data_IF_738323617859
#
_entry.id   IF_738323617859
#
_cell.length_a   1.000
_cell.length_b   1.000
_cell.length_c   1.000
_cell.angle_alpha   90.00
_cell.angle_beta   90.00
_cell.angle_gamma   90.00
#
_symmetry.space_group_name_H-M   'P 1'
#
loop_
_entity.id
_entity.type
_entity.pdbx_description
1 polymer ?
#
# COMPACT_ATOMS: atom_id res chain seq x y z
N UNK A 1 -10.47 -1.63 -32.68
CA UNK A 1 -10.93 -2.54 -31.80
C UNK A 1 -10.81 -1.55 -31.00
N UNK A 2 -11.72 -0.98 -30.31
CA UNK A 2 -10.99 -0.40 -28.99
C UNK A 2 -11.15 -1.11 -27.80
N UNK A 3 -9.90 -2.18 -27.67
CA UNK A 3 -10.32 -3.13 -27.04
C UNK A 3 -10.62 -2.16 -25.40
N UNK A 4 -11.45 -2.32 -24.56
CA UNK A 4 -11.50 -1.63 -23.38
C UNK A 4 -10.68 -3.02 -22.41
N UNK A 5 -9.44 -2.32 -22.25
CA UNK A 5 -8.81 -2.48 -21.43
C UNK A 5 -9.00 -2.89 -20.07
N UNK A 6 -9.22 -3.48 -19.37
CA UNK A 6 -8.94 -3.39 -17.36
C UNK A 6 -8.41 -2.42 -16.48
N UNK A 7 -8.61 -1.56 -16.44
CA UNK A 7 -7.63 -0.61 -15.90
C UNK A 7 -6.20 -2.05 -14.93
N UNK A 8 -6.69 -2.62 -14.30
CA UNK A 8 -5.47 -3.53 -13.55
C UNK A 8 -4.57 -3.78 -14.90
N UNK A 9 -5.00 -4.22 -16.19
CA UNK A 9 -4.11 -4.65 -17.11
C UNK A 9 -3.04 -2.86 -17.36
N UNK A 10 -3.71 -2.04 -17.39
CA UNK A 10 -2.87 -1.06 -17.82
C UNK A 10 -1.74 -0.35 -17.25
N UNK A 11 -2.68 -0.19 -15.56
CA UNK A 11 -1.55 -0.03 -14.38
C UNK A 11 -0.66 -1.74 -14.05
N UNK A 12 -0.69 -2.44 -14.64
CA UNK A 12 0.40 -3.92 -14.58
C UNK A 12 1.26 -3.71 -15.52
N UNK A 13 1.21 -3.09 -16.96
CA UNK A 13 1.70 -2.64 -17.71
C UNK A 13 2.80 -1.65 -17.69
N UNK A 14 1.70 -1.04 -16.59
CA UNK A 14 3.15 0.77 -16.53
C UNK A 14 3.69 0.18 -14.75
N UNK A 15 3.31 -0.57 -14.36
CA UNK A 15 4.35 -1.47 -13.41
C UNK A 15 5.61 -1.80 -13.34
N UNK A 16 5.41 -2.68 -15.14
CA UNK A 16 6.72 -3.29 -15.19
C UNK A 16 7.55 -2.50 -16.30
N UNK A 17 7.09 -1.19 -16.19
CA UNK A 17 7.85 -0.49 -16.84
C UNK A 17 8.88 0.42 -16.11
N UNK A 18 10.31 0.22 -16.79
CA UNK A 18 11.54 0.83 -15.84
C UNK A 18 11.61 2.25 -15.78
N UNK A 19 10.70 2.76 -16.31
CA UNK A 19 9.77 4.27 -16.19
C UNK A 19 8.73 4.27 -14.93
N UNK A 20 8.38 3.48 -14.59
CA UNK A 20 7.15 3.48 -13.61
C UNK A 20 7.27 4.11 -12.56
N UNK A 21 6.71 5.30 -12.07
CA UNK A 21 6.16 5.68 -10.73
C UNK A 21 6.09 4.56 -9.39
N UNK A 22 6.13 4.59 -8.61
CA UNK A 22 5.76 4.13 -7.28
C UNK A 22 4.04 4.48 -7.19
N UNK A 23 3.53 5.29 -8.05
CA UNK A 23 2.30 5.47 -8.01
C UNK A 23 1.53 4.38 -8.81
N UNK A 24 2.48 3.36 -9.54
CA UNK A 24 1.26 2.62 -10.41
C UNK A 24 1.13 1.31 -10.06
N UNK A 25 2.44 1.08 -8.40
CA UNK A 25 1.99 -0.22 -7.35
C UNK A 25 1.22 0.39 -6.55
N UNK A 26 1.01 1.57 -6.13
CA UNK A 26 0.26 1.98 -5.02
C UNK A 26 -1.24 1.89 -5.52
N UNK A 27 -1.52 2.34 -6.98
CA UNK A 27 -3.03 2.31 -7.29
C UNK A 27 -3.16 0.96 -7.72
N UNK A 28 -2.27 -0.58 -8.44
CA UNK A 28 -2.55 -1.10 -8.08
C UNK A 28 -2.86 -2.48 -6.87
N UNK A 29 -2.62 -1.36 -5.22
CA UNK A 29 -2.65 -2.16 -4.12
C UNK A 29 -4.34 -1.79 -4.04
N UNK A 30 -4.43 -0.20 -4.34
CA UNK A 30 -5.54 0.50 -3.64
C UNK A 30 -6.73 -0.37 -5.10
N UNK A 31 -6.56 -0.49 -6.00
CA UNK A 31 -7.57 -1.48 -7.40
C UNK A 31 -7.90 -3.13 -6.57
N UNK A 32 -6.78 -3.50 -5.23
CA UNK A 32 -7.40 -4.49 -4.75
C UNK A 32 -7.41 -5.87 -5.82
N UNK A 33 -7.51 -6.01 -6.94
CA UNK A 33 -7.20 -6.78 -7.91
C UNK A 33 -6.04 -7.92 -7.34
N UNK A 34 -6.60 -9.52 -6.85
CA UNK A 34 -5.23 -10.17 -7.01
C UNK A 34 -4.91 -10.82 -8.56
N UNK A 35 -4.97 -10.28 -9.59
CA UNK A 35 -4.29 -10.42 -10.81
C UNK A 35 -3.00 -9.72 -10.85
N UNK A 36 -2.99 -8.75 -10.03
CA UNK A 36 -1.89 -7.70 -9.80
C UNK A 36 -0.90 -8.07 -9.11
N UNK A 37 -0.80 -8.88 -7.92
CA UNK A 37 -0.48 -9.54 -6.72
C UNK A 37 1.14 -10.28 -7.48
N UNK A 38 1.04 -10.71 -8.41
CA UNK A 38 2.34 -11.19 -8.58
C UNK A 38 3.81 -9.87 -9.78
N UNK A 39 2.76 -8.93 -10.03
CA UNK A 39 3.49 -8.24 -10.74
C UNK A 39 3.78 -7.26 -9.65
N UNK A 40 3.33 -6.94 -8.91
CA UNK A 40 3.79 -5.82 -7.58
C UNK A 40 5.16 -7.30 -7.07
N UNK A 41 4.91 -8.10 -6.28
CA UNK A 41 5.77 -9.22 -5.88
C UNK A 41 6.88 -8.87 -6.45
N UNK A 42 7.28 -8.94 -7.39
CA UNK A 42 8.13 -8.90 -9.02
C UNK A 42 8.97 -7.58 -8.85
N UNK A 43 8.36 -6.55 -8.18
CA UNK A 43 8.79 -5.05 -8.01
C UNK A 43 9.66 -5.10 -6.55
N UNK A 44 9.45 -6.25 -5.47
CA UNK A 44 10.27 -6.42 -4.64
C UNK A 44 11.71 -6.74 -4.90
N UNK A 45 12.03 -7.19 -5.70
CA UNK A 45 13.14 -7.22 -6.50
C UNK A 45 14.49 -6.24 -6.68
N UNK A 46 13.15 -4.63 -6.55
CA UNK A 46 14.18 -3.41 -7.06
C UNK A 46 13.95 -2.95 -5.89
N UNK A 47 15.44 -2.49 -5.09
CA UNK A 47 15.41 -1.76 -4.10
C UNK A 47 15.07 -0.39 -3.86
N UNK A 48 15.01 0.31 -5.10
CA UNK A 48 13.93 1.64 -5.29
C UNK A 48 12.20 1.67 -5.45
N UNK A 49 11.71 0.63 -6.24
CA UNK A 49 10.62 0.08 -5.47
C UNK A 49 9.93 -0.55 -4.73
N UNK A 50 11.09 -1.52 -4.12
CA UNK A 50 10.34 -2.47 -3.04
C UNK A 50 9.94 -2.43 -1.93
N UNK A 51 9.86 -0.96 -1.35
CA UNK A 51 8.90 -0.41 -0.13
C UNK A 51 7.31 -0.19 -1.11
N UNK A 52 7.66 0.34 -2.08
CA UNK A 52 5.65 0.67 -2.78
C UNK A 52 5.49 -0.42 -2.99
N UNK A 53 6.19 -1.79 -3.87
CA UNK A 53 5.39 -2.65 -3.30
C UNK A 53 5.43 -3.42 -2.63
N UNK A 54 5.74 -3.54 -1.10
CA UNK A 54 5.73 -4.04 -0.22
C UNK A 54 3.72 -3.33 0.34
N UNK A 55 3.92 -2.00 0.28
CA UNK A 55 2.53 -0.73 0.63
C UNK A 55 1.33 -1.43 -0.73
N UNK A 56 1.98 -1.88 -1.54
CA UNK A 56 0.70 -2.74 -2.24
C UNK A 56 0.15 -3.85 -1.75
N UNK A 57 1.05 -4.62 -1.50
CA UNK A 57 0.89 -6.11 -0.98
C UNK A 57 0.17 -5.89 0.35
N UNK A 58 0.66 -5.09 1.02
CA UNK A 58 -0.40 -5.00 2.35
C UNK A 58 -1.42 -4.50 2.14
N UNK A 59 -1.57 -2.92 1.22
CA UNK A 59 -2.67 -2.62 1.02
C UNK A 59 -4.20 -3.51 0.88
N UNK A 60 -3.70 -4.92 -0.32
CA UNK A 60 -4.58 -5.88 -0.49
C UNK A 60 -4.52 -6.63 0.30
N UNK A 61 -3.55 -7.86 1.30
CA UNK A 61 -3.08 -8.90 2.02
C UNK A 61 -3.46 -8.43 3.29
N UNK A 62 -3.33 -7.49 3.98
CA UNK A 62 -3.14 -6.89 5.36
C UNK A 62 -2.52 -8.13 5.94
N UNK A 63 -1.06 -8.40 5.33
CA UNK A 63 -0.02 -9.62 5.72
C UNK A 63 0.22 -8.64 7.09
N UNK A 64 0.58 -7.78 7.71
CA UNK A 64 1.15 -6.73 8.83
C UNK A 64 2.72 -7.36 8.77
N UNK A 65 3.52 -7.79 7.45
CA UNK A 65 4.82 -8.24 7.83
C UNK A 65 5.44 -7.09 7.84
N UNK A 66 6.29 -7.01 9.27
CA UNK A 66 7.00 -5.83 10.14
C UNK A 66 8.27 -6.45 10.42
N UNK A 67 9.19 -5.45 10.10
CA UNK A 67 10.77 -5.64 10.64
C UNK A 67 11.30 -4.75 10.64
N UNK A 68 12.01 -4.80 12.24
CA UNK A 68 13.07 -3.98 12.66
C UNK A 68 14.38 -3.72 11.48
N UNK A 69 14.45 -2.80 11.01
CA UNK A 69 15.77 -2.96 9.75
C UNK A 69 16.26 -1.27 10.24
N UNK A 70 17.53 -1.76 10.18
CA UNK A 70 18.56 -0.33 10.53
C UNK A 70 18.14 0.94 9.06
N UNK A 71 18.73 1.82 9.10
CA UNK A 71 18.57 2.85 7.85
C UNK A 71 19.48 3.65 8.16
N UNK A 72 20.94 3.68 7.59
CA UNK A 72 22.09 4.39 7.35
C UNK A 72 21.22 5.78 7.13
N UNK A 73 22.22 6.84 8.05
CA UNK A 73 22.16 8.27 7.16
C UNK A 73 22.54 8.70 5.91
N UNK A 74 21.52 9.10 5.21
CA UNK A 74 22.61 9.49 4.01
C UNK A 74 23.47 10.97 4.38
N UNK A 75 24.66 10.27 3.90
CA UNK A 75 26.10 11.02 4.30
C UNK A 75 25.78 12.46 3.02
N UNK A 76 25.56 13.55 3.90
CA UNK A 76 26.00 14.91 2.98
C UNK A 76 27.21 15.71 2.77
N UNK A 77 27.63 15.33 1.64
CA UNK A 77 29.12 15.98 1.27
C UNK A 77 29.63 17.13 1.96
N UNK A 78 28.61 17.78 1.86
CA UNK A 78 28.43 19.35 2.16
C UNK A 78 28.67 19.82 3.74
N UNK A 79 28.37 18.19 4.25
CA UNK A 79 28.10 18.98 5.77
C UNK A 79 29.05 18.06 6.39
N UNK A 80 30.33 17.13 5.65
CA UNK A 80 31.07 16.79 6.27
C UNK A 80 32.59 17.86 6.82
N UNK A 81 33.67 17.28 7.57
CA UNK A 81 34.26 17.85 7.80
C UNK A 81 35.91 17.18 6.81
N UNK A 82 36.66 18.48 6.27
CA UNK A 82 37.67 17.96 5.83
C UNK A 82 37.95 16.93 5.47
N UNK A 83 38.74 16.16 6.19
CA UNK A 83 39.19 15.34 6.78
C UNK A 83 38.22 14.00 6.34
N UNK A 84 36.80 14.15 7.14
CA UNK A 84 35.66 12.80 6.51
C UNK A 84 35.21 12.91 5.29
N UNK A 85 35.33 14.39 4.56
CA UNK A 85 34.96 14.26 3.37
C UNK A 85 35.96 13.36 2.08
N UNK A 86 37.18 13.81 2.73
CA UNK A 86 38.46 12.92 1.80
C UNK A 86 38.21 11.55 2.23
N UNK A 87 38.35 11.20 3.19
CA UNK A 87 37.81 9.83 3.32
C UNK A 87 36.78 8.95 2.45
N UNK A 88 35.03 9.90 2.22
CA UNK A 88 34.02 9.44 1.91
C UNK A 88 34.44 9.22 0.76
N UNK A 89 35.25 10.34 -0.25
CA UNK A 89 35.61 10.29 -1.54
C UNK A 89 36.12 9.70 -1.98
N UNK A 90 37.35 8.77 -1.33
CA UNK A 90 38.43 7.87 -1.60
C UNK A 90 37.80 6.72 -1.11
N UNK A 91 36.61 6.29 -0.23
CA UNK A 91 36.38 5.15 0.31
C UNK A 91 34.77 5.13 0.35
N UNK A 92 33.65 6.23 -0.32
CA UNK A 92 32.59 5.88 -0.72
C UNK A 92 31.56 5.33 1.13
N UNK A 93 32.79 5.16 2.08
CA UNK A 93 32.27 5.19 3.73
C UNK A 93 32.11 6.58 4.14
N UNK A 94 31.03 6.73 5.03
CA UNK A 94 30.09 7.95 5.57
C UNK A 94 31.18 8.22 6.74
N UNK A 95 30.71 8.76 7.84
CA UNK A 95 31.30 8.95 8.91
C UNK A 95 31.26 7.34 9.87
N UNK A 96 31.46 7.06 10.84
CA UNK A 96 31.18 6.31 11.95
C UNK A 96 30.91 6.48 13.38
N UNK A 97 30.32 6.25 14.35
CA UNK A 97 30.58 6.14 15.59
C UNK A 97 31.56 5.83 16.28
N UNK A 98 31.99 5.90 17.35
CA UNK A 98 32.84 5.75 18.74
C UNK A 98 32.84 4.05 18.61
N UNK A 99 31.84 3.13 18.78
CA UNK A 99 32.03 2.50 18.68
C UNK A 99 32.30 1.13 17.00
N UNK A 100 32.57 2.58 15.95
CA UNK A 100 32.77 1.79 14.70
C UNK A 100 31.25 1.72 13.68
N UNK A 101 30.10 1.89 14.04
CA UNK A 101 28.51 1.48 13.50
C UNK A 101 28.67 2.69 12.76
N UNK A 102 28.11 2.64 11.58
CA UNK A 102 27.48 3.92 10.78
C UNK A 102 26.44 4.45 11.46
N UNK A 103 26.24 5.80 11.40
CA UNK A 103 24.94 6.67 11.46
C UNK A 103 24.08 6.60 10.86
N UNK A 104 22.66 6.36 11.52
CA UNK A 104 21.54 5.85 11.19
C UNK A 104 20.23 5.72 12.01
N UNK A 105 19.29 5.12 12.01
CA UNK A 105 18.43 4.96 12.88
C UNK A 105 17.48 3.40 12.07
N UNK A 106 17.34 2.66 13.96
CA UNK A 106 16.78 1.58 13.55
C UNK A 106 15.00 2.09 13.99
N UNK A 107 14.63 1.47 12.42
CA UNK A 107 12.83 1.81 12.23
C UNK A 107 12.49 0.44 11.77
N UNK A 108 11.09 0.20 12.35
CA UNK A 108 10.28 -0.50 12.40
C UNK A 108 9.76 -0.20 10.85
N UNK A 109 9.72 -0.91 10.12
CA UNK A 109 8.42 -1.60 8.44
C UNK A 109 8.37 -2.34 8.13
N UNK A 110 7.67 -2.51 7.01
CA UNK A 110 7.25 -3.41 6.36
C UNK A 110 8.40 -3.90 6.11
N UNK A 111 8.65 -5.47 5.79
CA UNK A 111 9.26 -5.83 4.97
C UNK A 111 9.03 -5.89 3.67
N UNK A 112 10.74 -5.56 3.11
CA UNK A 112 10.83 -5.53 1.81
C UNK A 112 11.60 -6.98 1.19
N UNK A 113 11.53 -7.68 2.23
CA UNK A 113 12.37 -9.03 1.89
C UNK A 113 10.93 -10.31 0.97
N UNK A 114 11.29 -10.65 -0.46
CA UNK A 114 11.02 -11.49 -1.28
C UNK A 114 10.44 -12.35 -0.71
N UNK A 115 11.53 -13.34 0.09
CA UNK A 115 11.61 -15.02 0.44
C UNK A 115 10.23 -14.88 1.99
N UNK A 116 10.28 -13.47 2.41
CA UNK A 116 9.17 -13.71 3.52
C UNK A 116 7.61 -13.29 3.15
N UNK A 117 7.56 -12.34 1.95
CA UNK A 117 5.97 -12.45 1.24
C UNK A 117 5.78 -13.25 0.43
N UNK A 118 6.78 -14.17 -0.03
CA UNK A 118 6.55 -15.52 -0.76
C UNK A 118 6.47 -16.26 0.12
N UNK A 119 6.55 -16.94 1.55
CA UNK A 119 6.72 -17.42 2.34
C UNK A 119 5.01 -17.40 2.58
N UNK A 120 4.55 -16.38 3.08
CA UNK A 120 3.44 -15.59 3.51
C UNK A 120 2.36 -16.07 2.53
N UNK A 121 2.49 -15.57 1.22
CA UNK A 121 1.30 -15.49 -0.05
C UNK A 121 1.38 -17.53 -0.30
N UNK A 122 1.93 -18.04 -0.16
CA UNK A 122 2.12 -19.34 -0.67
C UNK A 122 1.29 -19.84 0.86
N UNK A 123 1.35 -19.87 2.10
CA UNK A 123 0.80 -20.48 3.25
C UNK A 123 -0.96 -19.88 2.99
N UNK A 124 -1.10 -18.44 2.88
CA UNK A 124 -2.46 -17.95 2.60
C UNK A 124 -3.39 -17.84 1.27
N UNK A 125 -3.03 -18.06 0.28
CA UNK A 125 -3.52 -18.37 -1.15
C UNK A 125 -4.85 -18.55 -0.99
N UNK A 126 -5.50 -19.79 -0.32
CA UNK A 126 -6.26 -20.69 -0.08
C UNK A 126 -7.27 -19.20 0.63
N UNK A 127 -6.88 -18.59 0.98
CA UNK A 127 -8.20 -17.59 2.20
C UNK A 127 -8.78 -16.79 0.61
N UNK A 128 -8.01 -16.45 -0.08
CA UNK A 128 -8.39 -14.97 -1.61
C UNK A 128 -9.33 -15.89 -2.51
N UNK A 129 -10.50 -15.57 -3.12
CA UNK A 129 -11.33 -15.64 -3.99
C UNK A 129 -11.11 -15.14 -5.26
N UNK A 130 -10.24 -15.51 -6.05
CA UNK A 130 -9.67 -14.71 -7.33
C UNK A 130 -10.55 -14.07 -8.05
N UNK A 131 -12.25 -14.23 -7.62
CA UNK A 131 -13.30 -13.18 -7.85
C UNK A 131 -13.47 -12.12 -7.28
N UNK A 132 -13.05 -11.83 -6.38
CA UNK A 132 -13.43 -10.84 -5.32
C UNK A 132 -12.15 -9.68 -5.66
N UNK A 133 -12.13 -8.68 -5.15
CA UNK A 133 -11.18 -7.47 -4.89
C UNK A 133 -11.20 -7.34 -3.10
N UNK A 134 -9.54 -7.26 -2.74
CA UNK A 134 -9.49 -6.78 -1.48
C UNK A 134 -8.63 -6.07 -0.87
N UNK A 135 -8.99 -5.79 0.50
CA UNK A 135 -8.70 -4.41 0.92
C UNK A 135 -8.39 -4.89 2.41
N UNK A 136 -7.06 -4.97 2.92
CA UNK A 136 -6.50 -5.26 4.04
C UNK A 136 -6.82 -6.92 4.33
N UNK A 137 -6.24 -7.72 3.85
CA UNK A 137 -7.19 -9.37 3.31
C UNK A 137 -8.45 -9.92 4.00
N UNK A 138 -9.34 -8.51 3.74
CA UNK A 138 -10.52 -9.18 3.41
C UNK A 138 -11.52 -8.37 2.10
N UNK A 139 -12.24 -9.04 1.70
CA UNK A 139 -13.19 -8.74 0.15
C UNK A 139 -14.18 -7.31 0.77
N UNK A 140 -13.04 -6.20 -0.41
CA UNK A 140 -13.43 -4.99 -0.37
C UNK A 140 -14.98 -4.45 0.12
N UNK A 141 -14.78 -3.22 1.19
CA UNK A 141 -16.20 -2.71 1.52
C UNK A 141 -15.90 -1.82 2.67
N UNK A 142 -16.94 -0.82 2.97
CA UNK A 142 -16.86 -0.27 4.04
C UNK A 142 -16.32 -0.39 4.94
N UNK A 143 -16.00 -1.53 5.88
CA UNK A 143 -15.80 -2.05 6.62
C UNK A 143 -14.30 -2.35 6.22
N UNK A 144 -13.95 -3.15 5.73
CA UNK A 144 -12.75 -3.65 5.31
C UNK A 144 -11.63 -2.31 4.92
N UNK A 145 -12.17 -1.30 4.54
CA UNK A 145 -11.71 0.19 4.52
C UNK A 145 -11.34 1.38 5.92
N UNK A 146 -12.72 0.49 6.71
CA UNK A 146 -12.38 1.17 8.22
C UNK A 146 -11.17 0.53 9.16
N UNK A 147 -10.74 -0.62 8.54
CA UNK A 147 -10.17 -1.80 9.30
C UNK A 147 -8.11 -1.16 8.85
N UNK A 148 -8.45 -0.79 7.69
CA UNK A 148 -6.86 -0.28 7.36
C UNK A 148 -6.79 0.78 7.41
N UNK A 149 -8.15 2.37 7.78
CA UNK A 149 -7.63 3.30 8.56
C UNK A 149 -7.21 3.25 9.82
N UNK A 150 -7.38 2.02 10.74
CA UNK A 150 -7.64 2.17 12.23
C UNK A 150 -6.10 1.03 12.42
N UNK A 151 -5.68 0.16 11.21
CA UNK A 151 -3.63 -0.10 11.32
C UNK A 151 -3.11 1.10 11.31
N UNK A 152 -2.44 1.10 12.08
CA UNK A 152 -1.00 1.36 12.69
C UNK A 152 0.09 1.72 11.84
N UNK A 153 0.15 0.46 10.88
CA UNK A 153 0.96 0.45 10.07
C UNK A 153 0.64 0.40 8.55
N UNK A 154 -0.61 1.20 8.22
CA UNK A 154 -1.23 1.65 6.99
C UNK A 154 -0.33 3.59 6.85
N UNK A 155 0.42 3.28 5.63
CA UNK A 155 1.10 4.39 5.21
C UNK A 155 0.04 6.13 5.62
N UNK A 156 -0.12 6.97 5.99
CA UNK A 156 -0.63 8.15 5.67
C UNK A 156 -1.08 8.55 4.16
N UNK A 157 -0.03 8.41 3.07
CA UNK A 157 -1.15 8.48 1.89
C UNK A 157 -1.64 7.56 1.44
N UNK A 158 -1.84 6.00 1.88
CA UNK A 158 -2.94 5.05 1.77
C UNK A 158 -4.04 5.61 2.51
N UNK A 159 -3.98 5.82 3.86
CA UNK A 159 -4.63 6.48 4.37
C UNK A 159 -5.94 7.65 4.01
N UNK A 160 -5.45 8.32 2.93
CA UNK A 160 -5.40 9.44 2.63
C UNK A 160 -6.58 8.85 1.40
N UNK A 161 -6.00 7.77 0.22
CA UNK A 161 -6.85 7.24 -0.64
C UNK A 161 -7.62 6.67 -0.21
N UNK A 162 -7.83 6.18 1.01
CA UNK A 162 -8.69 5.10 1.28
C UNK A 162 -9.94 6.30 1.69
N UNK A 163 -9.61 7.16 2.03
CA UNK A 163 -10.83 8.69 2.57
C UNK A 163 -11.58 8.76 1.71
N UNK A 164 -10.87 9.67 0.15
CA UNK A 164 -11.26 9.71 -0.50
C UNK A 164 -11.98 8.14 -1.44
N UNK A 165 -11.59 7.24 -1.63
CA UNK A 165 -12.21 5.56 -2.33
C UNK A 165 -13.88 5.69 -1.50
N UNK A 166 -13.28 5.84 0.17
CA UNK A 166 -15.01 5.83 0.92
C UNK A 166 -15.97 6.91 0.29
N UNK A 167 -15.58 8.12 -0.37
CA UNK A 167 -16.56 9.16 -0.26
C UNK A 167 -17.03 8.82 -1.60
N UNK A 168 -15.86 8.56 -3.10
CA UNK A 168 -16.68 8.65 -4.52
C UNK A 168 -17.08 6.66 -4.61
N UNK A 169 -16.98 5.83 -3.87
CA UNK A 169 -17.66 4.54 -4.23
C UNK A 169 -18.61 4.12 -3.45
N UNK A 170 -18.65 4.92 -2.01
CA UNK A 170 -19.62 4.54 -1.43
C UNK A 170 -20.60 5.85 -0.55
N UNK A 171 -20.28 6.68 -0.99
CA UNK A 171 -21.03 8.44 -0.83
C UNK A 171 -20.89 8.17 1.04
N UNK A 172 -19.90 8.17 1.48
CA UNK A 172 -19.47 7.75 2.65
C UNK A 172 -19.04 9.31 3.36
N UNK A 173 -19.79 10.16 3.85
CA UNK A 173 -19.47 11.29 4.70
C UNK A 173 -18.23 11.33 5.63
N UNK A 174 -16.61 11.28 4.71
CA UNK A 174 -15.46 11.19 5.33
C UNK A 174 -15.30 12.41 5.25
N UNK A 175 -14.32 13.10 7.31
CA UNK A 175 -14.27 14.23 7.19
C UNK A 175 -12.41 14.38 7.81
N UNK A 176 -12.44 12.71 8.11
CA UNK A 176 -10.92 12.51 8.27
C UNK A 176 -9.94 12.86 7.23
N UNK A 177 -8.89 13.97 8.18
CA UNK A 177 -7.40 14.25 6.98
C UNK A 177 -6.80 13.60 7.98
N UNK A 178 -5.50 13.24 7.01
CA UNK A 178 -4.40 11.97 7.69
C UNK A 178 -3.84 12.86 8.06
N UNK A 179 -3.02 14.83 8.44
CA UNK A 179 -2.22 15.45 8.72
C UNK A 179 -3.06 16.02 10.35
N UNK A 180 -4.40 15.68 10.17
CA UNK A 180 -5.18 15.96 11.81
C UNK A 180 -4.16 15.33 13.33
N UNK A 181 -4.28 16.38 14.22
CA UNK A 181 -3.94 15.86 15.55
C UNK A 181 -4.63 14.41 15.53
N UNK A 182 -3.92 13.23 16.35
CA UNK A 182 -4.57 11.99 16.57
C UNK A 182 -5.96 12.28 17.24
N UNK A 183 -6.00 13.16 18.20
CA UNK A 183 -7.28 13.06 18.99
C UNK A 183 -8.25 13.22 18.18
N UNK A 184 -8.10 14.28 17.22
CA UNK A 184 -9.09 14.44 16.44
C UNK A 184 -9.15 13.54 15.31
N UNK A 185 -8.33 12.84 14.61
CA UNK A 185 -8.34 11.86 14.00
C UNK A 185 -9.00 10.42 14.77
N UNK A 186 -9.09 9.98 16.02
CA UNK A 186 -10.06 9.69 16.59
C UNK A 186 -11.13 9.43 16.58
N UNK A 187 -12.09 10.90 16.85
CA UNK A 187 -13.12 11.35 16.50
C UNK A 187 -13.58 10.95 15.31
N UNK A 188 -13.05 11.39 14.10
CA UNK A 188 -13.87 10.68 12.66
C UNK A 188 -13.91 9.59 12.88
N UNK A 189 -12.63 9.06 12.95
CA UNK A 189 -12.51 7.29 12.93
C UNK A 189 -14.01 7.03 13.39
N UNK A 190 -14.66 7.38 14.79
CA UNK A 190 -15.72 6.50 15.38
C UNK A 190 -16.75 6.89 14.35
N UNK A 191 -17.10 8.26 14.43
CA UNK A 191 -18.39 8.61 12.91
C UNK A 191 -18.39 8.17 12.01
N UNK A 192 -17.01 7.30 11.45
CA UNK A 192 -16.83 7.06 10.39
C UNK A 192 -17.45 5.26 10.48
N UNK A 193 -16.60 4.80 11.95
CA UNK A 193 -17.57 3.63 12.01
C UNK A 193 -19.20 3.54 12.25
N UNK A 194 -19.69 4.36 13.03
CA UNK A 194 -20.93 4.64 13.18
C UNK A 194 -21.54 4.80 11.77
N UNK A 195 -20.92 5.47 10.90
CA UNK A 195 -21.12 4.89 9.69
C UNK A 195 -21.65 3.80 8.95
N UNK A 196 -20.33 3.48 8.55
CA UNK A 196 -20.07 2.11 8.56
C UNK A 196 -21.07 1.39 8.66
N UNK A 197 -21.00 0.88 10.42
CA UNK A 197 -22.36 -0.05 11.30
C UNK A 197 -23.78 0.31 10.37
N UNK A 198 -23.84 1.38 9.90
CA UNK A 198 -25.23 1.38 9.80
C UNK A 198 -25.61 1.34 8.24
N UNK A 199 -24.57 1.95 7.25
CA UNK A 199 -24.65 1.56 6.03
C UNK A 199 -23.61 0.22 5.35
N UNK A 200 -23.00 -0.14 5.71
CA UNK A 200 -21.89 -1.17 5.23
C UNK A 200 -22.71 -2.07 4.53
N UNK A 201 -24.16 -2.78 5.23
CA UNK A 201 -24.48 -3.95 4.80
C UNK A 201 -25.40 -3.36 3.26
N UNK A 202 -25.10 -2.27 2.99
CA UNK A 202 -26.03 -1.81 1.83
C UNK A 202 -24.89 -1.83 0.66
N UNK A 203 -23.74 -2.52 0.65
CA UNK A 203 -22.41 -2.70 -0.43
C UNK A 203 -21.97 -4.25 -0.62
N UNK A 204 -22.02 -4.70 -1.57
CA UNK A 204 -21.90 -6.08 -1.32
C UNK A 204 -20.37 -6.26 -1.64
N UNK A 205 -19.81 -7.06 -0.43
CA UNK A 205 -18.08 -6.99 -0.67
C UNK A 205 -17.49 -7.87 -1.57
N UNK A 206 -16.10 -7.27 -1.75
CA UNK A 206 -15.24 -7.54 -3.39
C UNK A 206 -15.68 -6.78 -4.21
N UNK A 207 -17.24 -6.21 -4.37
CA UNK A 207 -17.30 -5.58 -5.57
C UNK A 207 -17.38 -4.03 -5.87
N UNK A 208 -17.15 -3.73 -7.02
CA UNK A 208 -16.70 -2.22 -7.35
C UNK A 208 -17.90 -1.62 -7.04
N UNK A 209 -17.63 -0.43 -6.57
CA UNK A 209 -18.97 0.54 -6.32
C UNK A 209 -18.67 1.63 -6.91
N UNK A 210 -19.62 2.81 -7.48
CA UNK A 210 -18.95 3.82 -7.61
C UNK A 210 -20.32 4.84 -7.27
N UNK A 211 -20.26 5.87 -7.10
CA UNK A 211 -21.29 6.57 -5.96
C UNK A 211 -22.63 5.82 -5.76
N UNK A 212 -21.93 4.80 -4.34
CA UNK A 212 -23.05 4.02 -3.97
C UNK A 212 -23.52 2.89 -5.24
N UNK A 213 -23.14 2.85 -6.17
CA UNK A 213 -23.84 2.15 -6.88
C UNK A 213 -23.19 0.57 -7.34
N UNK A 214 -23.37 -0.67 -7.33
CA UNK A 214 -22.37 -1.69 -7.86
C UNK A 214 -22.15 -1.25 -9.07
N UNK A 215 -20.57 -1.78 -9.97
CA UNK A 215 -20.15 -1.26 -11.12
C UNK A 215 -19.86 -2.95 -11.73
N UNK A 216 -20.48 -2.93 -13.00
CA UNK A 216 -20.14 -4.08 -13.60
C UNK A 216 -18.51 -4.05 -13.88
N UNK A 217 -17.74 -5.22 -13.40
CA UNK A 217 -16.67 -5.57 -13.44
C UNK A 217 -16.14 -5.90 -15.29
N UNK A 218 -16.16 -5.48 -16.10
CA UNK A 218 -15.97 -5.73 -17.24
C UNK A 218 -14.60 -7.10 -17.50
N UNK A 219 -14.25 -7.14 -16.40
CA UNK A 219 -13.02 -8.18 -16.66
C UNK A 219 -13.20 -9.66 -15.89
N UNK A 220 -14.92 -9.72 -15.24
CA UNK A 220 -15.71 -10.76 -14.89
C UNK A 220 -16.13 -11.66 -15.69
N UNK A 221 -15.95 -12.82 -15.87
CA UNK A 221 -16.68 -13.25 -16.87
C UNK A 221 -17.95 -13.76 -16.24
N UNK A 222 -19.27 -13.77 -17.17
CA UNK A 222 -20.66 -13.68 -16.53
C UNK A 222 -21.69 -13.25 -16.30
N UNK A 223 -20.72 -11.63 -16.26
CA UNK A 223 -21.76 -10.32 -16.68
C UNK A 223 -22.48 -10.32 -17.73
N UNK A 224 -23.80 -10.17 -17.10
CA UNK A 224 -24.74 -9.86 -18.20
C UNK A 224 -24.55 -8.67 -18.89
N UNK A 225 -24.89 -8.71 -20.63
CA UNK A 225 -24.72 -7.46 -21.44
C UNK A 225 -25.97 -6.26 -21.19
#
# INVERSE_FOLDING_TARGET
>A
DGGNYPPVNVLTDLAKSDKASDDALLALGMLGDLRSVSTIFNCLANPERAMAAAIALQTITGAALIEDTFIPEKVNPDELFDDERKKYEETGEGPKSADGKPYGAKVTQLSINPATWRAWLNEHKARFDPKLRYRHGKPMSPAASLEALQDEHTPNRVRALICEELIVRYRANVTLEVDMPVREQRKHLADLANWVQSNGQKFAPGVWHFAGRPMKDPAMPGAPR
#
